data_IF_342230065034
#
_entry.id   IF_342230065034
#
_cell.length_a   1.000
_cell.length_b   1.000
_cell.length_c   1.000
_cell.angle_alpha   90.00
_cell.angle_beta   90.00
_cell.angle_gamma   90.00
#
_symmetry.space_group_name_H-M   'P 1'
#
loop_
_entity.id
_entity.type
_entity.pdbx_description
1 polymer ?
#
# COMPACT_ATOMS: atom_id res chain seq x y z
N UNK A 1 19.10 16.06 -10.93
CA UNK A 1 18.86 16.31 -8.92
C UNK A 1 18.58 14.31 -9.40
N UNK A 2 18.70 14.52 -7.97
CA UNK A 2 18.23 13.01 -7.43
C UNK A 2 16.84 12.78 -7.56
N UNK A 3 16.15 11.89 -7.66
CA UNK A 3 14.69 11.75 -7.74
C UNK A 3 14.39 11.35 -5.98
N UNK A 4 13.28 11.17 -5.69
CA UNK A 4 12.94 11.05 -4.41
C UNK A 4 12.60 9.80 -4.41
N UNK A 5 12.07 8.97 -5.47
CA UNK A 5 11.97 7.36 -5.46
C UNK A 5 13.13 6.81 -5.56
N UNK A 6 14.40 7.08 -6.21
CA UNK A 6 15.96 6.72 -6.09
C UNK A 6 16.69 6.50 -4.71
N UNK A 7 15.94 7.53 -4.22
CA UNK A 7 16.58 7.54 -2.66
C UNK A 7 15.75 6.58 -1.94
N UNK A 8 14.58 6.71 -1.94
CA UNK A 8 13.72 5.54 -0.88
C UNK A 8 14.16 4.37 -1.97
N UNK A 9 14.41 3.81 -2.69
CA UNK A 9 15.10 2.69 -3.47
C UNK A 9 16.34 2.08 -2.99
N UNK A 10 17.17 2.79 -2.87
CA UNK A 10 18.60 2.97 -2.09
C UNK A 10 18.22 3.13 -0.96
N UNK A 11 17.62 3.82 0.01
CA UNK A 11 17.40 3.44 1.40
C UNK A 11 16.85 2.04 2.08
N UNK A 12 15.73 1.70 0.62
CA UNK A 12 15.19 0.37 1.20
C UNK A 12 16.29 -1.11 1.03
N UNK A 13 16.85 -1.07 -0.22
CA UNK A 13 17.95 -1.76 -0.53
C UNK A 13 19.14 -2.03 1.11
N UNK A 14 18.79 -1.18 1.40
CA UNK A 14 19.78 -0.91 2.43
C UNK A 14 19.50 -1.49 3.86
N UNK A 15 18.32 -1.53 3.63
CA UNK A 15 17.89 -2.27 5.36
C UNK A 15 17.01 -3.76 5.02
N UNK A 16 17.01 -4.48 4.06
CA UNK A 16 16.30 -5.82 3.62
C UNK A 16 15.80 -6.52 4.89
N UNK A 17 16.68 -6.98 5.01
CA UNK A 17 17.30 -7.98 6.40
C UNK A 17 16.15 -7.46 7.71
N UNK A 18 17.01 -6.06 8.24
CA UNK A 18 16.44 -5.81 9.11
C UNK A 18 14.87 -5.41 9.29
N UNK A 19 14.79 -4.69 7.90
CA UNK A 19 13.18 -4.98 7.62
C UNK A 19 12.38 -6.04 7.51
N UNK A 20 12.56 -6.73 7.06
CA UNK A 20 11.74 -8.47 6.85
C UNK A 20 11.89 -8.83 8.08
N UNK A 21 13.00 -8.62 9.25
CA UNK A 21 12.78 -9.15 10.46
C UNK A 21 11.88 -8.15 11.30
N UNK A 22 11.70 -7.53 11.26
CA UNK A 22 10.92 -6.61 11.98
C UNK A 22 9.27 -6.34 11.69
N UNK A 23 9.06 -7.09 10.34
CA UNK A 23 7.64 -6.50 9.62
C UNK A 23 7.26 -8.32 9.78
N UNK A 24 8.11 -9.16 9.92
CA UNK A 24 7.63 -10.62 9.91
C UNK A 24 6.36 -11.23 10.42
N UNK A 25 6.46 -10.93 12.12
CA UNK A 25 5.04 -10.62 12.89
C UNK A 25 4.14 -9.61 12.67
N UNK A 26 4.56 -8.23 12.27
CA UNK A 26 4.12 -7.17 12.95
C UNK A 26 2.50 -7.30 12.59
N UNK A 27 1.63 -7.83 12.22
CA UNK A 27 0.02 -8.05 11.58
C UNK A 27 -0.48 -8.94 12.58
N UNK A 28 0.57 -9.86 13.60
CA UNK A 28 0.21 -10.44 14.61
C UNK A 28 -0.42 -9.46 15.53
N UNK A 29 0.49 -8.20 16.33
CA UNK A 29 0.22 -7.00 16.91
C UNK A 29 -0.32 -5.62 16.78
N UNK A 30 -1.24 -6.22 15.45
CA UNK A 30 -1.98 -5.41 14.76
C UNK A 30 -3.29 -5.56 13.99
N UNK A 31 -3.91 -5.86 15.65
CA UNK A 31 -5.50 -6.37 14.93
C UNK A 31 -6.07 -5.92 13.87
N UNK A 32 -6.39 -4.01 14.10
CA UNK A 32 -6.95 -3.64 12.85
C UNK A 32 -6.28 -3.16 11.49
N UNK A 33 -5.30 -3.41 11.30
CA UNK A 33 -4.39 -3.95 9.79
C UNK A 33 -4.93 -5.45 9.71
N UNK A 34 -5.04 -6.16 10.37
CA UNK A 34 -5.34 -7.52 9.95
C UNK A 34 -6.64 -7.69 9.76
N UNK A 35 -7.47 -6.83 10.12
CA UNK A 35 -9.21 -6.84 10.07
C UNK A 35 -9.25 -5.78 8.59
N UNK A 36 -8.99 -4.92 8.39
CA UNK A 36 -8.64 -4.18 7.44
C UNK A 36 -8.19 -5.32 5.96
N UNK A 37 -7.85 -5.81 6.14
CA UNK A 37 -6.63 -6.62 5.15
C UNK A 37 -7.66 -7.66 4.84
N UNK A 38 -8.38 -8.39 5.77
CA UNK A 38 -9.23 -9.43 5.93
C UNK A 38 -10.30 -8.80 5.16
N UNK A 39 -10.88 -7.56 5.62
CA UNK A 39 -12.34 -7.38 4.82
C UNK A 39 -11.98 -7.20 3.47
N UNK A 40 -10.71 -6.63 2.95
CA UNK A 40 -10.49 -6.20 1.91
C UNK A 40 -10.52 -7.44 0.99
N UNK A 41 -9.94 -8.39 1.20
CA UNK A 41 -9.85 -9.78 0.82
C UNK A 41 -11.09 -10.36 0.66
N UNK A 42 -12.05 -10.65 1.74
CA UNK A 42 -13.06 -10.92 1.13
C UNK A 42 -14.40 -10.05 -0.10
N UNK A 43 -13.90 -8.90 0.29
CA UNK A 43 -14.85 -7.87 -0.55
C UNK A 43 -14.21 -8.13 -2.05
N UNK A 44 -12.89 -8.10 -2.41
CA UNK A 44 -12.43 -8.41 -3.64
C UNK A 44 -12.61 -9.85 -4.29
N UNK A 45 -12.44 -10.65 -3.57
CA UNK A 45 -12.99 -11.64 -3.90
C UNK A 45 -14.72 -12.25 -4.31
N UNK A 46 -15.64 -11.24 -3.45
CA UNK A 46 -17.09 -11.03 -3.97
C UNK A 46 -17.38 -10.50 -5.48
N UNK A 47 -16.09 -9.58 -5.36
CA UNK A 47 -16.04 -9.08 -6.98
C UNK A 47 -16.44 -9.75 -8.08
N UNK A 48 -15.82 -11.08 -7.94
CA UNK A 48 -15.65 -12.07 -8.70
C UNK A 48 -14.07 -12.18 -9.83
N UNK A 49 -13.42 -10.97 -9.15
CA UNK A 49 -12.15 -11.01 -9.87
C UNK A 49 -10.89 -10.64 -8.77
N UNK A 50 -10.75 -12.12 -8.48
CA UNK A 50 -9.76 -12.44 -7.12
C UNK A 50 -8.66 -12.29 -7.44
N UNK A 51 -7.99 -11.46 -8.63
CA UNK A 51 -6.35 -11.24 -9.02
C UNK A 51 -6.38 -9.70 -8.31
N UNK A 52 -5.28 -9.51 -7.52
CA UNK A 52 -4.95 -8.05 -6.66
C UNK A 52 -3.23 -8.08 -7.06
N UNK A 53 -2.92 -6.72 -7.03
CA UNK A 53 -1.73 -6.56 -6.40
C UNK A 53 -1.34 -5.84 -4.99
N UNK A 54 -0.38 -6.34 -4.39
CA UNK A 54 0.66 -5.35 -3.39
C UNK A 54 1.39 -4.84 -3.56
N UNK A 55 1.59 -3.48 -3.85
CA UNK A 55 1.86 -2.77 -4.36
C UNK A 55 2.85 -2.11 -3.24
N UNK A 56 4.07 -1.65 -3.25
CA UNK A 56 4.44 -1.35 -2.12
C UNK A 56 5.00 -2.98 -1.58
N UNK A 57 4.97 -4.22 -2.08
CA UNK A 57 5.25 -5.63 -1.09
C UNK A 57 6.21 -5.47 0.06
N UNK A 58 7.11 -4.95 -0.10
CA UNK A 58 8.59 -5.15 0.76
C UNK A 58 8.51 -6.72 0.43
N UNK A 59 8.89 -7.37 1.33
CA UNK A 59 9.58 -8.78 1.70
C UNK A 59 8.58 -9.71 1.23
N UNK A 60 6.91 -9.73 1.33
CA UNK A 60 6.33 -10.16 0.36
C UNK A 60 5.49 -10.51 1.58
N UNK A 61 5.43 -10.36 2.66
CA UNK A 61 4.49 -10.95 3.98
C UNK A 61 3.05 -10.93 3.52
N UNK A 62 2.44 -9.64 3.23
CA UNK A 62 1.32 -9.02 3.16
C UNK A 62 0.56 -9.75 1.73
N UNK A 63 1.67 -9.69 1.13
CA UNK A 63 1.11 -10.68 -0.99
C UNK A 63 0.49 -12.23 -0.33
N UNK A 64 1.42 -13.01 0.33
CA UNK A 64 1.48 -13.85 1.28
C UNK A 64 0.27 -14.04 1.70
N UNK A 65 -0.13 -13.33 2.91
CA UNK A 65 -0.98 -12.96 3.45
C UNK A 65 -2.52 -13.01 2.45
N UNK A 66 -2.89 -12.13 1.46
CA UNK A 66 -3.74 -12.21 0.36
C UNK A 66 -3.84 -13.47 -0.50
N UNK A 67 -2.90 -14.28 -0.44
CA UNK A 67 -2.87 -15.25 -1.76
C UNK A 67 -3.57 -16.61 -0.22
N UNK A 68 -3.17 -16.42 0.95
CA UNK A 68 -4.02 -17.56 2.11
C UNK A 68 -5.37 -16.89 2.02
N UNK A 69 -5.77 -15.54 2.21
CA UNK A 69 -7.15 -15.08 2.13
C UNK A 69 -8.03 -15.66 1.00
N UNK A 70 -7.23 -16.31 -0.18
CA UNK A 70 -7.80 -16.66 -1.41
C UNK A 70 -8.00 -15.88 -2.83
N UNK A 71 -6.91 -15.28 -2.50
CA UNK A 71 -6.64 -13.99 -4.02
C UNK A 71 -5.60 -14.52 -4.76
N UNK A 72 -5.79 -14.18 -6.07
CA UNK A 72 -4.51 -14.24 -7.05
C UNK A 72 -4.00 -13.30 -6.78
N UNK A 73 -3.13 -13.32 -5.65
CA UNK A 73 -2.11 -12.40 -5.28
C UNK A 73 -0.63 -12.26 -5.81
N UNK A 74 -0.25 -11.10 -5.86
CA UNK A 74 1.23 -11.04 -6.68
C UNK A 74 1.90 -9.75 -6.04
N UNK A 75 3.28 -9.34 -5.93
CA UNK A 75 3.97 -7.83 -5.22
C UNK A 75 4.34 -7.30 -6.13
N UNK A 76 4.44 -5.98 -6.28
CA UNK A 76 5.43 -5.38 -6.60
C UNK A 76 6.02 -4.39 -5.50
N UNK A 77 7.23 -4.04 -6.10
CA UNK A 77 8.24 -3.04 -4.91
C UNK A 77 9.20 -2.37 -6.21
N UNK A 78 9.37 -0.96 -5.63
CA UNK A 78 10.49 -0.50 -6.30
C UNK A 78 11.76 -1.06 -5.90
N UNK A 79 12.06 -1.42 -4.76
CA UNK A 79 13.59 -2.08 -4.39
C UNK A 79 13.71 -3.56 -4.70
N UNK A 80 14.79 -3.24 -5.74
CA UNK A 80 15.55 -5.11 -6.16
C UNK A 80 15.72 -6.24 -4.75
N UNK A 81 16.02 -5.52 -3.71
CA UNK A 81 16.80 -6.00 -3.09
C UNK A 81 15.29 -6.79 -2.04
N UNK A 82 14.14 -5.90 -1.90
CA UNK A 82 12.77 -6.75 -1.30
C UNK A 82 12.25 -7.43 -2.50
N UNK A 83 12.12 -7.18 -3.35
CA UNK A 83 11.84 -8.30 -4.40
C UNK A 83 12.87 -9.73 -4.48
N UNK A 84 14.06 -9.50 -4.51
CA UNK A 84 15.02 -10.98 -4.25
C UNK A 84 14.50 -11.31 -3.01
N UNK A 85 14.65 -10.64 -2.15
CA UNK A 85 13.94 -11.54 -0.61
C UNK A 85 12.61 -12.09 -0.79
N UNK A 86 11.38 -11.44 -1.05
CA UNK A 86 9.95 -11.71 -0.93
C UNK A 86 10.36 -13.18 -1.96
N UNK A 87 11.04 -13.36 -3.22
CA UNK A 87 10.91 -14.72 -4.04
C UNK A 87 11.62 -15.59 -3.49
N UNK A 88 12.85 -15.46 -2.46
CA UNK A 88 12.98 -16.37 -1.67
C UNK A 88 11.90 -17.11 -0.48
N UNK A 89 11.75 -15.79 0.10
CA UNK A 89 10.50 -16.33 0.98
C UNK A 89 9.42 -17.14 0.68
N UNK A 90 8.94 -16.82 -0.08
CA UNK A 90 7.78 -16.72 -0.65
C UNK A 90 7.82 -17.26 -2.42
N UNK A 91 8.51 -18.48 -2.76
CA UNK A 91 8.70 -18.99 -3.80
C UNK A 91 7.52 -19.32 -5.02
N UNK A 92 6.35 -19.63 -4.21
CA UNK A 92 5.13 -19.93 -4.94
C UNK A 92 4.33 -18.76 -5.28
N UNK A 93 5.00 -17.91 -4.99
CA UNK A 93 3.82 -16.35 -5.52
C UNK A 93 5.08 -15.64 -6.60
N UNK A 94 4.33 -15.00 -7.04
CA UNK A 94 5.03 -14.03 -8.06
C UNK A 94 5.60 -12.42 -7.65
N UNK A 95 6.23 -12.08 -7.57
CA UNK A 95 7.11 -10.69 -7.21
C UNK A 95 7.61 -9.91 -8.48
N UNK A 96 7.31 -8.99 -8.74
CA UNK A 96 8.09 -7.61 -10.10
C UNK A 96 8.67 -6.70 -9.23
N UNK A 97 9.68 -6.01 -9.85
CA UNK A 97 10.03 -4.77 -9.77
C UNK A 97 9.28 -3.79 -10.41
N UNK A 98 8.40 -2.64 -10.01
CA UNK A 98 7.84 -1.96 -10.59
C UNK A 98 7.75 -0.40 -9.73
N UNK A 99 7.77 0.40 -10.14
CA UNK A 99 7.11 1.93 -10.08
C UNK A 99 5.69 1.78 -9.52
N UNK A 100 4.93 2.93 -8.89
CA UNK A 100 3.83 2.65 -8.29
C UNK A 100 3.09 3.52 -9.27
N UNK A 101 3.71 4.81 -9.89
CA UNK A 101 3.43 5.31 -10.96
C UNK A 101 3.02 4.88 -12.46
N UNK A 102 3.90 3.61 -12.82
CA UNK A 102 3.59 3.22 -13.75
C UNK A 102 3.81 1.51 -13.80
N UNK A 103 2.56 0.90 -13.26
CA UNK A 103 2.44 -0.57 -12.91
C UNK A 103 2.45 -1.59 -14.74
N UNK A 104 3.24 -2.40 -14.17
CA UNK A 104 3.38 -2.99 -15.48
C UNK A 104 1.93 -4.31 -15.92
N UNK A 105 0.56 -3.61 -15.80
CA UNK A 105 -0.30 -4.02 -15.28
C UNK A 105 -1.21 -3.59 -16.43
N UNK A 106 -2.54 -4.30 -17.52
CA UNK A 106 -3.22 -3.66 -18.17
C UNK A 106 -4.32 -2.84 -17.55
N UNK A 107 -4.85 -2.31 -18.24
CA UNK A 107 -5.87 -1.29 -17.88
C UNK A 107 -6.80 -2.40 -17.42
N UNK A 108 -8.05 -1.82 -16.35
CA UNK A 108 -9.10 -2.65 -15.15
C UNK A 108 -8.91 -4.26 -14.96
N UNK A 109 -7.77 -4.35 -15.11
CA UNK A 109 -7.26 -5.94 -14.88
C UNK A 109 -7.38 -6.79 -13.65
N UNK A 110 -7.59 -5.99 -12.70
CA UNK A 110 -7.29 -6.10 -11.10
C UNK A 110 -8.65 -5.85 -10.59
N UNK A 111 -8.96 -7.02 -9.46
CA UNK A 111 -10.32 -6.74 -8.56
C UNK A 111 -9.95 -6.18 -7.38
N UNK A 112 -8.54 -5.65 -6.82
CA UNK A 112 -8.23 -5.49 -5.75
C UNK A 112 -6.24 -4.61 -5.74
N UNK A 113 -6.34 -3.53 -5.42
CA UNK A 113 -4.99 -3.04 -5.34
C UNK A 113 -4.79 -3.22 -3.68
N UNK A 114 -3.70 -3.52 -3.01
CA UNK A 114 -3.06 -3.47 -1.39
C UNK A 114 -2.08 -2.07 -2.19
N UNK A 115 -2.11 -1.35 -0.97
CA UNK A 115 -0.88 -0.06 -0.86
C UNK A 115 -0.76 0.28 0.34
N UNK A 116 -0.38 -0.96 1.48
CA UNK A 116 -0.37 -0.87 3.07
C UNK A 116 0.95 -0.53 3.24
N UNK A 117 1.20 1.11 3.58
CA UNK A 117 2.55 1.89 4.05
C UNK A 117 3.12 2.20 3.11
N UNK A 118 2.91 1.89 1.88
CA UNK A 118 3.97 2.00 0.38
C UNK A 118 3.50 3.54 -0.34
N UNK A 119 2.65 4.06 -0.05
CA UNK A 119 2.58 5.50 -0.71
C UNK A 119 2.74 6.39 0.47
N UNK A 120 3.44 6.34 1.58
CA UNK A 120 3.87 7.35 2.04
C UNK A 120 5.36 8.26 2.05
N UNK A 121 5.77 7.45 1.56
CA UNK A 121 6.90 8.42 0.63
C UNK A 121 6.67 9.77 -0.82
N UNK A 122 5.26 9.35 -1.01
CA UNK A 122 5.07 9.94 -2.08
C UNK A 122 4.43 11.22 -1.60
N UNK A 123 5.67 12.06 -2.32
CA UNK A 123 5.20 14.07 -1.99
C UNK A 123 3.60 14.35 -2.84
N UNK A 124 3.29 15.17 -1.68
CA UNK A 124 1.53 15.43 -1.88
C UNK A 124 1.52 15.87 -3.67
N UNK A 125 2.39 16.63 -4.13
CA UNK A 125 1.93 17.11 -5.43
C UNK A 125 1.95 15.93 -6.06
N UNK A 126 2.98 14.93 -6.44
CA UNK A 126 2.97 13.55 -7.07
C UNK A 126 1.72 12.39 -6.44
N UNK A 127 1.41 12.66 -5.51
CA UNK A 127 0.17 11.56 -5.18
C UNK A 127 -1.33 11.73 -6.20
N UNK A 128 -1.38 12.36 -6.74
CA UNK A 128 -2.73 13.03 -7.70
C UNK A 128 -1.99 11.53 -8.90
N UNK A 129 -0.89 11.76 -9.37
CA UNK A 129 -0.65 11.60 -10.36
C UNK A 129 -0.70 9.19 -10.36
N UNK A 130 -0.27 8.69 -8.97
CA UNK A 130 0.28 7.75 -8.45
C UNK A 130 -1.54 7.23 -8.48
N UNK A 131 -2.32 7.37 -7.77
CA UNK A 131 -3.48 7.41 -7.48
C UNK A 131 -4.13 7.10 -8.90
N UNK A 132 -4.41 8.00 -9.78
CA UNK A 132 -4.41 7.61 -11.17
C UNK A 132 -4.27 6.17 -11.37
N UNK A 133 -3.15 6.21 -11.43
CA UNK A 133 -2.33 4.67 -11.96
C UNK A 133 -3.03 3.82 -11.36
N UNK A 134 -3.45 3.77 -9.66
CA UNK A 134 -4.02 3.02 -8.98
C UNK A 134 -5.32 2.25 -9.63
N UNK A 135 -6.21 3.82 -9.88
CA UNK A 135 -7.28 3.49 -10.07
C UNK A 135 -7.41 2.81 -11.85
N UNK A 136 -6.45 3.13 -13.03
CA UNK A 136 -6.22 2.67 -14.28
C UNK A 136 -6.07 1.39 -14.04
N UNK A 137 -5.52 0.51 -13.11
CA UNK A 137 -5.46 -0.74 -13.11
C UNK A 137 -6.24 -2.08 -12.63
N UNK A 138 -7.27 -1.39 -11.99
CA UNK A 138 -8.46 -1.81 -11.34
C UNK A 138 -9.64 -2.16 -12.56
N UNK A 139 -10.14 -2.84 -12.42
CA UNK A 139 -11.74 -3.48 -12.89
C UNK A 139 -12.64 -2.16 -12.39
N UNK A 140 -13.45 -2.02 -13.36
CA UNK A 140 -14.69 -1.06 -12.47
C UNK A 140 -15.50 -2.45 -11.29
N UNK A 141 -15.72 -1.58 -9.63
CA UNK A 141 -16.14 -1.98 -9.15
C UNK A 141 -14.97 -2.53 -8.38
N UNK A 142 -13.47 -2.60 -8.85
CA UNK A 142 -12.16 -3.26 -8.08
C UNK A 142 -12.02 -2.48 -6.94
N UNK A 143 -11.35 -2.68 -6.12
CA UNK A 143 -11.05 -2.38 -4.61
C UNK A 143 -9.52 -1.96 -4.64
N UNK A 144 -9.12 -0.38 -3.94
CA UNK A 144 -8.12 -0.19 -3.07
C UNK A 144 -8.48 0.01 -1.63
N UNK A 145 -7.59 -0.14 -0.91
CA UNK A 145 -6.99 -0.63 0.11
C UNK A 145 -6.07 0.37 0.30
N UNK A 146 -6.13 1.68 0.87
CA UNK A 146 -4.25 2.21 1.25
C UNK A 146 -4.79 2.41 2.70
N UNK A 147 -3.27 2.18 3.04
CA UNK A 147 -2.58 2.07 4.81
C UNK A 147 -1.63 3.61 4.66
N UNK A 148 -1.93 4.09 6.11
CA UNK A 148 -1.00 5.49 5.71
C UNK A 148 -1.50 6.08 7.23
N UNK A 149 -0.02 7.37 7.93
CA UNK A 149 0.04 7.64 8.90
C UNK A 149 -0.94 8.70 9.02
N UNK A 150 -2.16 9.04 9.95
CA UNK A 150 -3.37 9.48 9.67
C UNK A 150 -2.73 11.28 10.76
N UNK A 151 -3.14 12.29 10.37
CA UNK A 151 -3.00 13.45 11.09
C UNK A 151 -4.24 14.18 11.52
N UNK A 152 -4.44 15.21 12.60
CA UNK A 152 -5.33 15.78 12.90
C UNK A 152 -5.23 17.36 12.30
N UNK A 153 -3.87 17.53 11.55
CA UNK A 153 -3.79 18.56 10.77
C UNK A 153 -4.44 19.13 9.67
N UNK A 154 -4.73 20.12 9.24
CA UNK A 154 -5.49 20.20 8.18
C UNK A 154 -4.94 20.23 6.93
N UNK A 155 -3.87 19.98 6.62
CA UNK A 155 -2.36 19.16 5.58
C UNK A 155 -1.59 18.58 5.59
N UNK A 156 -0.75 17.76 4.67
CA UNK A 156 -0.06 16.73 4.71
C UNK A 156 1.53 16.89 5.43
N UNK A 157 1.52 16.27 6.48
CA UNK A 157 2.76 16.88 7.31
C UNK A 157 4.06 16.09 6.88
N UNK A 158 4.82 16.65 6.50
CA UNK A 158 6.59 15.82 6.29
C UNK A 158 6.84 15.28 7.58
N UNK A 159 7.29 14.16 7.92
CA UNK A 159 7.99 13.73 8.93
C UNK A 159 9.51 12.94 8.73
N UNK A 160 10.01 12.61 9.35
CA UNK A 160 11.31 12.01 9.42
C UNK A 160 11.11 10.32 9.73
N UNK A 161 10.51 9.99 8.96
CA UNK A 161 10.35 7.81 8.71
C UNK A 161 12.28 7.76 8.69
N UNK A 162 12.48 6.85 9.69
CA UNK A 162 13.93 6.00 9.62
C UNK A 162 14.67 5.46 8.62
N UNK A 163 13.62 5.44 7.34
CA UNK A 163 14.16 4.59 6.16
C UNK A 163 14.27 5.84 5.34
N UNK A 164 13.04 6.97 4.44
CA UNK A 164 12.98 7.69 3.90
C UNK A 164 12.13 8.50 4.61
N UNK A 165 12.57 10.47 4.37
CA UNK A 165 11.03 10.65 4.48
C UNK A 165 9.69 10.26 4.46
N UNK A 166 8.91 10.91 5.08
CA UNK A 166 7.20 10.59 4.84
C UNK A 166 6.24 11.20 5.09
N UNK A 167 5.30 10.84 4.96
CA UNK A 167 4.21 12.22 5.00
C UNK A 167 3.26 11.90 5.76
N UNK A 168 2.32 12.16 6.81
CA UNK A 168 1.19 12.02 7.32
C UNK A 168 0.25 12.66 6.84
N UNK A 169 -0.77 12.04 6.46
CA UNK A 169 -2.21 13.05 5.88
C UNK A 169 -3.14 12.92 6.48
N UNK A 170 -4.25 13.86 6.38
CA UNK A 170 -5.65 14.01 7.14
C UNK A 170 -6.75 13.02 6.15
N UNK A 171 -7.09 12.42 6.89
CA UNK A 171 -7.81 10.77 6.59
C UNK A 171 -8.90 11.86 5.36
N UNK A 172 -9.58 12.60 5.82
CA UNK A 172 -10.68 13.54 4.86
C UNK A 172 -9.80 13.75 3.04
N UNK A 173 -8.68 14.41 3.86
CA UNK A 173 -8.08 15.10 2.72
C UNK A 173 -7.45 14.07 1.33
N UNK A 174 -7.28 12.95 1.79
CA UNK A 174 -6.60 11.72 1.13
C UNK A 174 -7.87 11.17 0.35
N UNK A 175 -9.15 10.90 1.50
CA UNK A 175 -10.74 10.71 0.83
C UNK A 175 -10.50 11.55 -0.33
N UNK A 176 -10.84 12.80 -0.27
CA UNK A 176 -10.74 13.72 -1.41
C UNK A 176 -10.18 13.58 -2.46
N UNK A 177 -8.31 13.33 -2.70
CA UNK A 177 -8.12 12.75 -3.55
C UNK A 177 -8.39 11.61 -4.15
N UNK A 178 -8.70 10.57 -3.91
CA UNK A 178 -8.71 8.99 -4.26
C UNK A 178 -10.36 9.58 -4.71
N UNK A 179 -11.08 10.30 -4.32
CA UNK A 179 -12.37 10.62 -4.85
C UNK A 179 -12.30 11.05 -6.45
N UNK A 180 -11.11 12.11 -6.86
CA UNK A 180 -10.80 12.80 -8.08
C UNK A 180 -10.29 12.00 -8.91
N UNK A 181 -9.95 10.78 -8.10
CA UNK A 181 -8.95 9.72 -8.89
C UNK A 181 -9.89 9.20 -9.49
N UNK A 182 -11.14 8.83 -8.83
CA UNK A 182 -12.24 8.19 -9.52
C UNK A 182 -12.47 6.87 -8.80
N UNK A 183 -12.08 6.74 -7.90
CA UNK A 183 -11.71 5.96 -6.30
C UNK A 183 -12.43 6.33 -5.44
N UNK A 184 -13.76 5.89 -5.17
CA UNK A 184 -14.89 6.42 -4.13
C UNK A 184 -14.99 5.66 -2.92
N UNK A 185 -14.65 6.68 -1.92
CA UNK A 185 -13.97 5.98 -0.52
C UNK A 185 -15.39 5.75 0.03
N UNK A 186 -15.76 4.40 0.63
CA UNK A 186 -16.87 3.82 1.25
C UNK A 186 -16.46 3.51 2.79
N UNK A 187 -15.65 3.03 3.25
CA UNK A 187 -15.16 2.51 4.69
C UNK A 187 -13.62 3.24 4.98
N UNK A 188 -13.40 3.16 6.28
CA UNK A 188 -12.19 3.92 6.83
C UNK A 188 -12.10 3.50 8.02
N UNK A 189 -11.17 3.30 9.03
CA UNK A 189 -10.44 2.74 10.03
C UNK A 189 -9.51 3.80 9.86
N UNK A 190 -9.55 4.56 11.75
CA UNK A 190 -8.78 5.60 12.40
C UNK A 190 -8.74 5.12 13.97
N UNK A 191 -7.22 5.01 13.91
CA UNK A 191 -6.99 4.10 15.79
C UNK A 191 -5.76 5.20 15.60
N UNK A 192 -5.66 5.59 16.90
CA UNK A 192 -4.78 5.62 17.78
C UNK A 192 -3.84 5.04 18.57
N UNK A 193 -2.63 4.51 17.79
CA UNK A 193 -2.13 3.07 18.33
C UNK A 193 -1.69 3.64 20.41
N UNK A 194 -1.87 4.75 20.80
CA UNK A 194 -1.55 5.25 22.20
C UNK A 194 0.19 5.42 22.15
N UNK A 195 0.34 5.71 20.48
CA UNK A 195 2.50 5.81 20.62
C UNK A 195 2.73 7.59 20.73
N UNK A 196 4.24 7.15 21.09
CA UNK A 196 4.63 8.52 21.63
C UNK A 196 5.45 9.30 19.93
N UNK A 197 4.51 8.31 18.90
CA UNK A 197 4.84 8.54 17.50
C UNK A 197 3.80 10.41 17.05
N UNK A 198 2.48 10.48 17.73
CA UNK A 198 1.98 11.62 17.78
C UNK A 198 0.71 10.98 16.25
N UNK A 199 0.99 10.05 15.59
CA UNK A 199 0.36 9.44 14.16
C UNK A 199 -0.73 8.77 13.96
N UNK A 200 -1.76 8.92 13.87
CA UNK A 200 -3.03 7.58 13.55
C UNK A 200 -2.81 6.51 12.75
N UNK A 201 -2.81 5.33 12.87
CA UNK A 201 -2.78 4.19 12.00
C UNK A 201 -4.21 4.54 10.77
N UNK A 202 -4.14 4.87 9.99
CA UNK A 202 -5.14 5.18 9.33
C UNK A 202 -5.21 4.41 8.03
N UNK A 203 -6.52 3.49 7.39
CA UNK A 203 -6.91 2.93 6.35
C UNK A 203 -8.23 3.74 5.88
N UNK A 204 -8.39 3.73 4.59
CA UNK A 204 -9.29 3.80 3.36
C UNK A 204 -9.62 2.88 2.67
N UNK A 205 -10.54 2.43 2.30
CA UNK A 205 -11.22 1.27 1.72
C UNK A 205 -11.67 1.87 0.55
N UNK A 206 -11.49 2.41 -1.33
CA UNK A 206 -12.39 3.00 -1.93
C UNK A 206 -12.95 2.11 -3.27
N UNK A 207 -13.50 2.34 -3.88
CA UNK A 207 -14.19 1.79 -5.14
C UNK A 207 -13.89 2.49 -5.96
N UNK A 208 -13.50 1.49 -7.27
CA UNK A 208 -12.97 2.24 -8.25
C UNK A 208 -14.70 2.68 -9.20
N UNK A 209 -15.27 3.36 -9.36
CA UNK A 209 -16.49 4.23 -10.00
C UNK A 209 -16.52 3.61 -11.83
#
# INVERSE_FOLDING_TARGET
MVNHQDETRTAYDGVVELYASLFANRLETQPFSRTMIGTFAELVRATGNPRAADVGCGPGHLTAMLHELGLDAFGLDLAPGMIDHARQAHPALRFQEARMESLPIEDAALGGVLAHYSMIHTPPGELPELLAEQARVLAPDGLLLVSFFGTDEQEPVRFDHKVAPAYSWPADRLAELLADAGLVPFARLLHDPASERGFLDAHLLARRS
#
